data_IF_443372676746
#
_entry.id   IF_443372676746
#
_cell.length_a   1.000
_cell.length_b   1.000
_cell.length_c   1.000
_cell.angle_alpha   90.00
_cell.angle_beta   90.00
_cell.angle_gamma   90.00
#
_symmetry.space_group_name_H-M   'P 1'
#
loop_
_entity.id
_entity.type
_entity.pdbx_description
1 polymer ?
#
# COMPACT_ATOMS: atom_id res chain seq x y z
N UNK A 1 2.53 8.93 -13.17
CA UNK A 1 2.48 9.82 -12.07
C UNK A 1 2.74 9.69 -10.73
N UNK A 2 3.31 10.37 -10.44
CA UNK A 2 3.78 9.70 -8.79
C UNK A 2 2.79 10.87 -7.84
N UNK A 3 1.85 10.29 -7.16
CA UNK A 3 0.28 10.82 -6.76
C UNK A 3 0.88 11.43 -5.07
N UNK A 4 1.77 10.74 -4.54
CA UNK A 4 2.68 11.19 -3.68
C UNK A 4 3.40 12.49 -3.87
N UNK A 5 4.09 12.70 -4.78
CA UNK A 5 4.47 13.58 -5.37
C UNK A 5 3.65 14.84 -5.47
N UNK A 6 2.53 14.18 -6.22
CA UNK A 6 1.73 15.74 -6.46
C UNK A 6 1.09 16.26 -4.99
N UNK A 7 0.60 14.94 -4.27
CA UNK A 7 0.38 15.43 -2.60
C UNK A 7 0.81 16.39 -2.09
N UNK A 8 2.43 15.77 -2.16
CA UNK A 8 3.20 16.85 -1.55
C UNK A 8 3.79 18.23 -1.57
N UNK A 9 3.71 18.47 -3.10
CA UNK A 9 3.79 20.04 -4.30
C UNK A 9 2.83 20.84 -3.83
N UNK A 10 1.51 19.85 -4.07
CA UNK A 10 -0.07 20.57 -3.31
C UNK A 10 0.25 21.18 -2.01
N UNK A 11 0.20 20.23 -0.81
CA UNK A 11 0.82 20.70 0.72
C UNK A 11 2.22 21.94 0.66
N UNK A 12 2.73 21.67 0.24
CA UNK A 12 4.20 22.90 0.34
C UNK A 12 3.67 23.62 -0.51
N UNK A 13 3.05 23.52 -1.44
CA UNK A 13 2.92 25.03 -2.20
C UNK A 13 1.41 25.93 -0.78
N UNK A 14 0.16 25.14 -0.61
CA UNK A 14 -0.61 25.80 0.47
C UNK A 14 0.00 25.90 1.52
N UNK A 15 0.92 25.55 2.17
CA UNK A 15 1.67 25.58 3.34
C UNK A 15 2.63 26.84 3.58
N UNK A 16 3.57 26.98 2.32
CA UNK A 16 3.69 28.14 1.83
C UNK A 16 2.96 29.22 1.92
N UNK A 17 2.23 29.09 1.21
CA UNK A 17 1.08 30.46 0.99
C UNK A 17 0.64 30.73 2.35
N UNK A 18 0.14 29.53 3.22
CA UNK A 18 -0.46 30.29 4.19
C UNK A 18 0.78 30.96 5.62
N UNK A 19 2.02 30.31 5.17
CA UNK A 19 2.96 31.10 5.99
C UNK A 19 3.57 32.09 5.72
N UNK A 20 3.70 32.45 3.91
CA UNK A 20 3.45 33.73 3.91
C UNK A 20 2.45 34.77 4.22
N UNK A 21 1.44 34.97 3.93
CA UNK A 21 0.20 35.41 4.75
C UNK A 21 0.57 35.67 6.36
N UNK A 22 0.56 34.71 6.50
CA UNK A 22 0.99 34.76 8.37
C UNK A 22 2.22 35.73 8.94
N UNK A 23 3.06 35.45 8.54
CA UNK A 23 4.47 36.24 8.67
C UNK A 23 4.63 37.96 7.77
N UNK A 24 3.97 37.94 6.70
CA UNK A 24 4.01 39.16 6.37
C UNK A 24 2.81 39.71 5.90
N UNK A 25 1.51 39.18 5.32
CA UNK A 25 0.64 40.13 4.78
C UNK A 25 -0.26 40.39 5.85
N UNK A 26 -0.51 39.17 6.67
CA UNK A 26 -1.64 39.32 7.97
C UNK A 26 -1.28 40.50 8.44
N UNK A 27 0.02 40.87 9.08
CA UNK A 27 0.10 42.12 9.30
C UNK A 27 0.35 43.55 8.93
N UNK A 28 0.90 43.80 7.86
CA UNK A 28 -0.23 44.81 6.39
C UNK A 28 -1.62 44.85 6.42
N UNK A 29 -2.06 43.62 6.59
CA UNK A 29 -3.30 43.92 6.59
C UNK A 29 -4.14 44.03 7.69
N UNK A 30 -3.35 44.06 8.61
CA UNK A 30 -3.76 44.86 10.24
C UNK A 30 -3.43 45.83 10.48
N UNK A 31 -2.63 46.55 9.61
CA UNK A 31 -2.16 48.21 9.96
C UNK A 31 -2.93 48.72 8.50
N UNK A 32 -3.36 48.07 7.29
CA UNK A 32 -4.57 48.79 6.87
C UNK A 32 -5.83 49.06 7.00
N UNK A 33 -6.22 48.10 7.88
CA UNK A 33 -7.22 48.27 8.36
C UNK A 33 -7.53 48.84 9.43
N UNK A 34 -6.55 49.40 10.39
CA UNK A 34 -6.47 50.81 11.49
C UNK A 34 -6.45 51.91 10.79
N UNK A 35 -5.45 51.93 9.77
CA UNK A 35 -5.65 52.89 8.71
C UNK A 35 -6.84 53.29 8.43
N UNK A 36 -7.72 52.22 8.23
CA UNK A 36 -8.82 52.67 7.18
C UNK A 36 -10.02 53.29 8.35
N UNK A 37 -9.57 52.63 8.92
CA UNK A 37 -10.64 52.55 10.31
C UNK A 37 -10.42 54.39 10.77
N UNK A 38 -9.25 55.06 11.37
CA UNK A 38 -8.59 55.90 11.83
C UNK A 38 -9.04 56.95 10.75
N UNK A 39 -8.39 56.88 9.40
CA UNK A 39 -9.12 57.76 8.30
C UNK A 39 -11.09 58.11 8.27
N UNK A 40 -11.75 56.81 7.78
CA UNK A 40 -13.15 56.91 8.53
C UNK A 40 -13.55 57.44 9.78
N UNK A 41 -13.12 57.08 10.78
CA UNK A 41 -13.41 58.23 12.09
C UNK A 41 -13.33 60.11 11.91
N UNK A 42 -12.20 60.07 11.19
CA UNK A 42 -11.66 61.73 10.73
C UNK A 42 -12.86 62.40 9.70
N UNK A 43 -13.17 61.29 9.26
CA UNK A 43 -13.89 62.10 7.88
C UNK A 43 -15.54 62.37 8.28
N UNK A 44 -15.69 61.29 9.71
CA UNK A 44 -17.17 61.01 9.58
C UNK A 44 -17.25 62.10 11.24
N UNK A 45 -17.68 63.44 11.36
CA UNK A 45 -17.77 64.20 11.96
C UNK A 45 -18.78 64.10 12.68
N UNK A 46 -19.62 62.81 13.34
CA UNK A 46 -20.70 62.78 13.89
C UNK A 46 -20.67 61.19 14.13
N UNK A 47 -22.03 60.79 14.80
CA UNK A 47 -22.13 59.43 15.34
C UNK A 47 -22.32 58.50 14.33
N UNK A 48 -21.00 58.13 13.29
CA UNK A 48 -21.07 56.88 12.76
C UNK A 48 -21.41 55.85 12.89
N UNK A 49 -22.50 55.39 12.86
CA UNK A 49 -22.63 54.25 13.32
C UNK A 49 -22.01 53.24 13.45
N UNK A 50 -21.68 51.83 14.54
CA UNK A 50 -20.62 51.02 14.72
C UNK A 50 -20.92 49.84 13.80
N UNK A 51 -22.06 50.17 12.94
CA UNK A 51 -21.67 48.91 11.68
C UNK A 51 -20.99 49.40 10.70
N UNK A 52 -21.28 50.47 10.21
CA UNK A 52 -20.49 51.10 9.23
C UNK A 52 -18.88 51.01 9.30
N UNK A 53 -18.42 51.12 10.61
CA UNK A 53 -16.99 50.99 10.77
C UNK A 53 -16.84 49.62 10.86
N UNK A 54 -17.01 48.90 11.04
CA UNK A 54 -17.46 47.45 11.36
C UNK A 54 -16.77 46.86 10.04
N UNK A 55 -17.88 47.46 8.47
CA UNK A 55 -17.67 46.89 8.13
C UNK A 55 -16.48 47.62 7.08
N UNK A 56 -15.87 48.73 7.48
CA UNK A 56 -14.38 49.65 6.87
C UNK A 56 -13.60 48.25 7.16
N UNK A 57 -13.64 48.16 8.13
CA UNK A 57 -12.72 47.35 8.79
C UNK A 57 -12.47 45.98 8.36
N UNK A 58 -13.87 45.07 8.59
CA UNK A 58 -13.93 43.65 7.67
C UNK A 58 -13.25 44.13 6.27
N UNK A 59 -13.98 45.15 5.51
CA UNK A 59 -13.61 45.25 4.33
C UNK A 59 -12.10 44.81 3.77
N UNK A 60 -11.11 45.70 4.73
CA UNK A 60 -9.85 45.73 5.28
C UNK A 60 -9.10 44.59 5.27
N UNK A 61 -9.76 43.75 6.24
CA UNK A 61 -9.51 42.82 6.58
C UNK A 61 -9.22 41.41 5.66
N UNK A 62 -9.99 41.82 4.84
CA UNK A 62 -10.46 40.73 4.03
C UNK A 62 -8.96 40.10 3.30
N UNK A 63 -9.05 38.24 3.49
CA UNK A 63 -8.17 37.68 2.97
C UNK A 63 -7.94 37.55 0.98
N UNK A 64 -7.09 37.73 0.40
CA UNK A 64 -6.86 37.22 -1.03
C UNK A 64 -7.42 35.67 -0.58
N UNK A 65 -8.38 35.86 -1.95
CA UNK A 65 -9.02 34.31 -1.88
C UNK A 65 -7.87 32.93 -2.28
N UNK A 66 -6.62 32.91 -3.19
CA UNK A 66 -5.66 32.22 -2.70
C UNK A 66 -5.45 31.75 -1.02
N UNK A 67 -5.15 32.59 -0.46
CA UNK A 67 -5.09 32.78 0.80
C UNK A 67 -5.53 31.65 1.43
N UNK A 68 -7.16 32.19 1.10
CA UNK A 68 -8.22 31.78 1.93
C UNK A 68 -8.20 30.31 1.88
N UNK A 69 -8.15 30.13 0.64
CA UNK A 69 -8.52 28.43 0.10
C UNK A 69 -7.21 27.76 0.85
N UNK A 70 -5.90 28.51 0.69
CA UNK A 70 -4.63 27.80 1.30
C UNK A 70 -4.81 27.44 2.45
N UNK A 71 -4.92 28.49 3.03
CA UNK A 71 -5.48 27.85 4.74
C UNK A 71 -6.87 26.59 5.12
N UNK A 72 -7.73 27.09 3.95
CA UNK A 72 -8.88 25.91 4.33
C UNK A 72 -8.03 23.94 3.52
N UNK A 73 -7.50 24.00 2.62
CA UNK A 73 -6.97 23.05 2.46
C UNK A 73 -5.71 22.92 2.99
N UNK A 74 -4.47 23.41 3.18
CA UNK A 74 -3.25 22.98 3.80
C UNK A 74 -3.68 21.74 4.95
N UNK A 75 -4.52 22.21 5.83
CA UNK A 75 -4.73 20.81 6.64
C UNK A 75 -5.14 19.95 6.55
N UNK A 76 -5.93 19.45 5.40
CA UNK A 76 -6.84 18.58 5.26
C UNK A 76 -5.57 17.61 4.29
N UNK A 77 -4.61 18.58 3.55
CA UNK A 77 -3.70 18.11 2.21
C UNK A 77 -2.26 17.18 3.65
N UNK A 78 -2.61 18.33 4.47
CA UNK A 78 -1.10 17.77 5.63
C UNK A 78 -1.40 16.90 6.27
N UNK A 79 -2.93 16.08 6.50
CA UNK A 79 -3.22 15.40 7.50
C UNK A 79 -3.03 13.84 6.29
N UNK A 80 -3.81 14.39 5.05
CA UNK A 80 -3.92 12.82 3.81
C UNK A 80 -2.52 12.76 3.71
N UNK A 81 -1.51 13.84 3.38
CA UNK A 81 0.16 13.21 3.00
C UNK A 81 0.77 12.24 4.31
N UNK A 82 0.57 12.97 5.32
CA UNK A 82 1.13 12.34 6.45
C UNK A 82 0.48 10.60 7.05
N UNK A 83 -0.73 10.66 6.75
CA UNK A 83 -1.59 9.52 6.20
C UNK A 83 -0.90 8.44 5.78
N UNK A 84 -1.25 8.97 4.65
CA UNK A 84 -0.80 8.21 2.90
C UNK A 84 0.79 8.01 3.08
N UNK A 85 1.87 8.65 3.71
CA UNK A 85 3.06 8.71 3.49
C UNK A 85 3.80 7.79 4.48
N UNK A 86 2.90 7.84 5.74
CA UNK A 86 3.60 7.02 7.07
C UNK A 86 2.79 5.97 7.38
N UNK A 87 1.59 5.93 7.36
CA UNK A 87 0.56 5.18 7.95
C UNK A 87 -0.29 3.74 6.84
N UNK A 88 -0.97 4.02 6.44
CA UNK A 88 -1.45 2.89 5.49
C UNK A 88 -1.75 3.73 4.10
N UNK A 89 -1.38 2.90 3.26
CA UNK A 89 -1.64 3.32 1.47
C UNK A 89 -2.65 2.00 0.90
N UNK A 90 -3.75 2.81 0.21
CA UNK A 90 -4.71 1.49 -0.38
C UNK A 90 -3.99 1.16 -1.85
N UNK A 91 -4.52 -0.39 -1.69
CA UNK A 91 -3.94 -0.76 -3.22
C UNK A 91 -5.19 -1.47 -3.41
N UNK A 92 -5.17 -1.58 -5.03
CA UNK A 92 -6.57 -1.99 -5.91
C UNK A 92 -5.70 -3.36 -5.97
N UNK A 93 -6.13 -5.00 -6.05
CA UNK A 93 -5.99 -5.72 -6.57
C UNK A 93 -6.43 -5.76 -7.95
N UNK A 94 -5.74 -6.21 -9.01
CA UNK A 94 -5.76 -6.04 -10.34
C UNK A 94 -5.83 -7.82 -10.77
N UNK A 95 -5.35 -8.60 -10.21
CA UNK A 95 -5.25 -10.11 -10.22
C UNK A 95 -5.62 -10.97 -9.96
N UNK A 96 -5.93 -12.22 -9.73
CA UNK A 96 -6.50 -13.56 -9.30
C UNK A 96 -5.29 -14.54 -8.69
N UNK A 97 -4.05 -13.78 -8.77
CA UNK A 97 -2.58 -14.39 -8.36
C UNK A 97 -2.30 -14.95 -6.96
N UNK A 98 -3.27 -14.09 -5.66
CA UNK A 98 -3.58 -14.53 -4.63
C UNK A 98 -5.07 -14.75 -3.91
N UNK A 99 -5.95 -15.58 -4.65
CA UNK A 99 -7.18 -15.99 -4.31
C UNK A 99 -6.81 -17.16 -3.84
N UNK A 100 -7.43 -17.80 -3.23
CA UNK A 100 -9.17 -17.33 -2.50
C UNK A 100 -8.57 -15.84 -1.34
N UNK A 101 -7.47 -15.94 -1.02
CA UNK A 101 -7.16 -15.08 0.13
C UNK A 101 -7.53 -13.07 -0.50
N UNK A 102 -7.56 -12.87 -1.71
CA UNK A 102 -7.97 -11.86 -1.95
C UNK A 102 -8.04 -11.51 -3.56
N UNK A 103 -9.41 -11.06 -3.84
CA UNK A 103 -10.33 -11.32 -5.27
C UNK A 103 -9.94 -10.05 -6.19
N UNK A 104 -10.32 -10.50 -6.89
CA UNK A 104 -10.33 -9.22 -8.33
C UNK A 104 -10.79 -7.87 -7.86
N UNK A 105 -10.74 -6.63 -7.63
CA UNK A 105 -11.33 -5.71 -7.25
C UNK A 105 -11.28 -5.46 -5.60
N UNK A 106 -10.49 -6.15 -4.75
CA UNK A 106 -10.44 -5.74 -3.35
C UNK A 106 -9.62 -4.33 -3.40
N UNK A 107 -9.99 -3.74 -2.34
CA UNK A 107 -8.95 -2.23 -1.75
C UNK A 107 -8.41 -2.73 -0.64
N UNK A 108 -7.30 -2.99 -0.64
CA UNK A 108 -6.13 -3.02 0.80
C UNK A 108 -5.64 -2.38 0.92
N UNK A 109 -5.87 -2.34 2.34
CA UNK A 109 -4.89 -1.19 3.36
C UNK A 109 -3.57 -2.11 3.58
N UNK A 110 -2.32 -1.44 3.10
CA UNK A 110 -1.00 -1.88 3.26
C UNK A 110 -0.36 -0.87 4.29
N UNK A 111 0.05 -1.61 5.26
CA UNK A 111 0.58 -1.00 6.07
C UNK A 111 2.09 -0.87 6.34
N UNK A 112 2.69 0.87 5.72
CA UNK A 112 3.78 1.01 4.93
C UNK A 112 5.28 0.63 6.37
N UNK A 113 4.76 1.17 7.22
CA UNK A 113 5.95 1.51 8.65
C UNK A 113 5.97 0.40 9.22
N UNK A 114 5.30 -0.89 9.52
CA UNK A 114 5.75 -1.99 9.90
C UNK A 114 7.30 -2.37 9.84
N UNK A 115 7.12 -2.62 8.67
CA UNK A 115 8.64 -2.58 8.51
C UNK A 115 10.05 -1.60 8.54
N UNK A 116 9.87 -0.55 8.56
CA UNK A 116 10.56 0.27 8.58
C UNK A 116 9.71 2.16 8.48
N UNK A 117 10.36 2.72 8.75
CA UNK A 117 9.84 4.20 8.56
C UNK A 117 10.91 4.28 6.97
N UNK A 118 10.17 5.10 6.31
CA UNK A 118 10.99 5.24 4.45
C UNK A 118 10.22 6.61 4.33
N UNK A 119 11.42 7.31 3.77
CA UNK A 119 11.23 8.67 3.53
C UNK A 119 10.10 8.46 2.24
N UNK A 120 9.06 9.90 2.54
CA UNK A 120 7.98 10.15 1.59
C UNK A 120 8.79 10.26 -0.16
N UNK A 121 8.11 9.74 -1.00
CA UNK A 121 8.87 9.88 -2.82
C UNK A 121 10.05 9.09 -3.10
N UNK A 122 11.05 9.15 -2.23
CA UNK A 122 12.27 8.17 -2.60
C UNK A 122 12.53 7.01 -2.42
N UNK A 123 11.18 6.62 -1.02
CA UNK A 123 11.46 5.55 -0.10
C UNK A 123 12.53 4.81 0.77
N UNK A 124 13.17 5.21 0.54
CA UNK A 124 14.48 5.47 1.20
C UNK A 124 14.02 4.65 2.67
N UNK A 125 14.30 3.61 3.09
CA UNK A 125 14.40 3.32 4.86
C UNK A 125 15.33 3.86 5.34
N UNK A 126 15.10 4.37 6.45
CA UNK A 126 15.86 5.18 7.58
C UNK A 126 15.95 4.86 8.77
N UNK A 127 14.61 4.20 9.31
CA UNK A 127 14.66 3.76 10.59
C UNK A 127 14.06 1.96 10.37
N UNK A 128 15.11 1.04 10.55
CA UNK A 128 14.17 -0.18 10.68
C UNK A 128 13.66 -0.63 11.68
N UNK A 129 12.65 -1.09 11.35
CA UNK A 129 11.42 -1.54 12.65
C UNK A 129 11.45 -3.22 13.02
N UNK A 130 10.93 -3.85 12.05
CA UNK A 130 11.07 -5.41 11.75
C UNK A 130 11.15 -5.76 10.46
N UNK A 131 11.15 -7.09 10.24
CA UNK A 131 11.56 -7.55 8.90
C UNK A 131 10.25 -8.48 8.70
N UNK A 132 9.90 -8.36 7.35
CA UNK A 132 8.75 -9.59 6.43
C UNK A 132 9.13 -10.90 7.37
N UNK A 133 8.08 -11.39 7.36
CA UNK A 133 8.42 -13.04 8.20
C UNK A 133 7.63 -13.48 7.49
N UNK A 134 7.55 -15.07 7.68
CA UNK A 134 7.07 -16.28 6.87
C UNK A 134 5.29 -16.22 7.28
N UNK A 135 4.40 -16.22 5.79
CA UNK A 135 3.12 -15.96 5.96
C UNK A 135 2.55 -14.57 6.03
N UNK A 136 3.31 -13.53 6.01
CA UNK A 136 2.97 -12.02 6.10
C UNK A 136 2.72 -11.81 4.23
N UNK A 137 1.55 -11.46 4.21
CA UNK A 137 0.60 -10.36 2.79
C UNK A 137 1.32 -9.28 2.55
N UNK A 138 2.57 -9.29 1.43
CA UNK A 138 3.64 -8.10 1.29
C UNK A 138 3.23 -7.69 -0.17
N UNK A 139 3.11 -6.19 -0.11
CA UNK A 139 3.20 -5.28 -1.53
C UNK A 139 4.32 -4.82 -1.44
N UNK A 140 5.15 -5.26 -3.32
CA UNK A 140 6.72 -5.08 -2.98
C UNK A 140 6.81 -4.29 -4.50
N UNK A 141 8.18 -3.76 -4.77
CA UNK A 141 7.99 -3.59 -6.62
C UNK A 141 8.86 -4.72 -6.86
N UNK A 142 8.24 -5.03 -8.25
CA UNK A 142 8.70 -6.18 -9.18
C UNK A 142 10.00 -5.66 -9.23
N UNK A 143 10.91 -7.04 -9.10
CA UNK A 143 12.39 -6.67 -9.27
C UNK A 143 12.42 -6.55 -10.91
N UNK A 144 11.74 -7.63 -11.51
CA UNK A 144 12.24 -7.48 -12.86
C UNK A 144 11.45 -6.35 -13.77
N UNK A 145 10.72 -5.38 -13.12
CA UNK A 145 9.99 -4.06 -13.72
C UNK A 145 9.82 -3.52 -12.34
N UNK A 146 10.77 -2.63 -11.81
CA UNK A 146 10.16 -1.58 -10.76
C UNK A 146 9.20 -0.98 -10.43
N UNK A 147 8.42 -0.81 -11.71
CA UNK A 147 7.46 0.59 -11.90
C UNK A 147 6.36 -0.09 -11.60
N UNK A 148 6.18 -1.56 -11.29
CA UNK A 148 4.77 -2.18 -11.40
C UNK A 148 5.44 -2.55 -9.54
N UNK A 149 4.04 -2.48 -8.81
CA UNK A 149 4.25 -3.29 -7.66
C UNK A 149 3.04 -4.82 -7.78
N UNK A 150 3.88 -5.77 -7.09
CA UNK A 150 3.27 -6.83 -7.02
C UNK A 150 2.38 -6.99 -5.32
N UNK A 151 2.01 -7.97 -5.37
CA UNK A 151 1.34 -8.29 -3.88
C UNK A 151 1.67 -10.36 -3.99
N UNK A 152 2.16 -10.72 -2.69
CA UNK A 152 2.19 -12.11 -2.78
C UNK A 152 2.56 -12.83 -1.23
N UNK A 153 2.47 -13.40 -1.11
CA UNK A 153 3.10 -13.70 0.46
C UNK A 153 4.25 -14.39 0.65
N UNK A 154 4.99 -13.93 1.88
CA UNK A 154 6.39 -14.17 2.31
C UNK A 154 6.10 -15.73 2.49
N UNK A 155 6.78 -16.79 1.82
CA UNK A 155 7.27 -18.20 1.83
C UNK A 155 8.69 -18.14 2.21
N UNK A 156 9.19 -17.71 2.21
CA UNK A 156 11.09 -17.66 2.59
C UNK A 156 11.57 -16.70 2.67
N UNK A 157 12.52 -16.28 4.06
CA UNK A 157 13.55 -15.21 4.95
C UNK A 157 14.73 -15.46 4.28
N UNK A 158 15.41 -14.58 3.93
CA UNK A 158 16.94 -14.78 3.93
C UNK A 158 17.76 -15.52 5.11
N UNK A 159 18.57 -16.70 4.03
CA UNK A 159 19.36 -18.04 5.07
C UNK A 159 17.98 -19.19 4.74
N UNK A 160 16.95 -18.93 4.32
CA UNK A 160 16.01 -20.11 4.40
C UNK A 160 16.16 -21.09 3.75
N UNK A 161 15.51 -22.84 3.38
CA UNK A 161 15.92 -23.53 2.11
C UNK A 161 14.39 -23.86 2.24
N UNK A 162 13.93 -23.16 1.29
CA UNK A 162 12.46 -23.27 0.67
C UNK A 162 12.52 -24.50 -0.56
N UNK A 163 11.56 -25.50 -0.08
CA UNK A 163 11.46 -26.65 -1.02
C UNK A 163 9.73 -26.63 -1.23
N UNK A 164 9.64 -26.54 -2.55
CA UNK A 164 8.32 -27.18 -2.99
C UNK A 164 8.29 -28.33 -4.03
N UNK A 165 7.51 -29.43 -3.63
CA UNK A 165 7.90 -30.55 -3.74
C UNK A 165 5.73 -31.04 -4.35
N UNK A 166 5.96 -31.14 -5.51
CA UNK A 166 4.51 -32.41 -5.77
C UNK A 166 3.85 -31.32 -4.88
N UNK A 167 3.41 -29.61 -4.63
CA UNK A 167 2.41 -29.01 -4.36
C UNK A 167 2.83 -28.99 -2.67
N UNK A 168 3.33 -29.50 -2.16
CA UNK A 168 3.73 -29.53 -1.01
C UNK A 168 5.02 -28.52 -0.84
N UNK A 169 4.89 -27.61 0.32
CA UNK A 169 6.09 -26.56 0.60
C UNK A 169 6.30 -26.93 1.90
N UNK A 170 7.64 -27.39 1.81
CA UNK A 170 8.38 -26.83 3.11
C UNK A 170 9.58 -25.91 2.95
N UNK A 171 9.43 -25.76 4.33
CA UNK A 171 10.88 -24.75 4.59
C UNK A 171 11.95 -25.27 5.97
N UNK A 172 13.10 -24.61 5.34
CA UNK A 172 14.15 -25.41 6.35
C UNK A 172 13.72 -27.41 6.85
N UNK A 173 13.32 -27.35 5.78
CA UNK A 173 12.89 -29.10 6.27
C UNK A 173 11.46 -29.65 6.73
N UNK A 174 10.92 -28.19 7.17
CA UNK A 174 9.64 -28.43 7.70
C UNK A 174 8.52 -28.27 7.07
N UNK A 175 7.52 -29.12 6.81
CA UNK A 175 6.46 -29.14 6.55
C UNK A 175 5.19 -28.05 6.37
N UNK A 176 5.07 -27.45 5.29
CA UNK A 176 3.41 -26.56 5.59
C UNK A 176 2.55 -27.42 5.51
N UNK A 177 1.89 -27.72 6.57
CA UNK A 177 0.32 -28.83 6.76
C UNK A 177 -0.56 -28.26 5.92
N UNK A 178 -1.23 -28.94 5.06
CA UNK A 178 -2.68 -28.67 4.38
C UNK A 178 -3.55 -29.56 4.63
N UNK A 179 -4.72 -28.45 4.85
CA UNK A 179 -5.48 -29.57 4.93
C UNK A 179 -6.96 -28.85 4.16
N UNK A 180 -7.53 -29.96 2.95
CA UNK A 180 -8.45 -29.78 2.18
C UNK A 180 -9.59 -28.90 3.30
N UNK A 181 -10.23 -27.81 2.05
CA UNK A 181 -11.44 -27.36 2.21
C UNK A 181 -12.40 -27.25 1.70
N UNK A 182 -12.58 -28.22 0.41
CA UNK A 182 -13.41 -27.81 -0.44
C UNK A 182 -12.96 -27.13 -1.91
N UNK A 183 -13.54 -27.46 -2.92
CA UNK A 183 -13.06 -25.99 -3.99
C UNK A 183 -14.27 -25.12 -4.09
N UNK A 184 -13.46 -24.17 -4.82
CA UNK A 184 -13.50 -22.93 -5.36
C UNK A 184 -13.47 -23.00 -6.32
N UNK A 185 -14.71 -22.07 -7.28
CA UNK A 185 -14.79 -21.98 -8.73
C UNK A 185 -14.89 -20.27 -8.53
N UNK A 186 -13.95 -19.71 -10.10
CA UNK A 186 -14.34 -17.91 -10.13
C UNK A 186 -13.82 -18.07 -11.81
N UNK A 187 -14.81 -16.79 -12.34
CA UNK A 187 -14.65 -16.63 -13.48
C UNK A 187 -13.53 -15.69 -13.87
N UNK A 188 -12.75 -16.06 -14.59
CA UNK A 188 -11.19 -15.18 -14.87
C UNK A 188 -11.34 -14.97 -16.80
N UNK A 189 -12.11 -13.63 -16.64
CA UNK A 189 -12.54 -13.19 -18.34
C UNK A 189 -13.82 -14.09 -18.54
N UNK A 190 -13.39 -14.67 -19.91
CA UNK A 190 -14.84 -15.91 -19.78
C UNK A 190 -14.15 -16.96 -19.78
N UNK A 191 -13.72 -17.75 -18.73
CA UNK A 191 -12.77 -18.90 -18.59
C UNK A 191 -13.14 -18.79 -17.19
N UNK A 192 -13.96 -20.09 -16.76
CA UNK A 192 -14.50 -20.83 -15.40
C UNK A 192 -12.82 -21.57 -14.94
N UNK A 193 -13.00 -21.22 -13.92
CA UNK A 193 -11.54 -21.84 -13.19
C UNK A 193 -12.11 -22.31 -11.64
N UNK A 194 -11.65 -23.83 -11.73
CA UNK A 194 -12.26 -24.34 -10.24
C UNK A 194 -10.93 -25.06 -9.76
N UNK A 195 -10.47 -24.50 -8.64
CA UNK A 195 -9.32 -24.81 -7.63
C UNK A 195 -9.46 -25.68 -6.38
N UNK A 196 -9.00 -26.70 -5.93
CA UNK A 196 -9.31 -27.45 -4.46
C UNK A 196 -8.12 -26.11 -3.76
N UNK A 197 -9.37 -25.75 -2.72
CA UNK A 197 -8.75 -24.41 -1.91
C UNK A 197 -9.01 -25.71 -0.30
N UNK A 198 -7.29 -25.14 -0.01
CA UNK A 198 -6.87 -25.45 1.14
C UNK A 198 -6.10 -24.90 2.41
N UNK A 199 -6.15 -25.11 3.52
CA UNK A 199 -5.65 -24.29 4.46
C UNK A 199 -4.38 -24.51 4.40
N UNK A 200 -3.22 -23.57 4.48
CA UNK A 200 -1.76 -24.31 5.41
C UNK A 200 -1.64 -23.73 5.97
N UNK A 201 -0.74 -24.15 6.80
CA UNK A 201 -0.38 -23.76 8.29
C UNK A 201 1.22 -23.44 7.78
N UNK A 202 1.89 -22.54 8.35
CA UNK A 202 3.21 -22.50 7.94
C UNK A 202 4.15 -22.94 8.93
N UNK A 203 5.42 -23.14 8.90
CA UNK A 203 6.52 -23.32 9.34
C UNK A 203 7.96 -23.18 9.60
N UNK A 204 8.97 -22.85 9.82
CA UNK A 204 9.23 -22.56 11.23
C UNK A 204 8.06 -21.64 11.49
N UNK A 205 7.94 -21.35 12.79
CA UNK A 205 7.38 -20.06 13.45
C UNK A 205 7.77 -18.81 12.84
N UNK A 206 6.68 -18.16 12.31
CA UNK A 206 5.72 -17.84 13.11
C UNK A 206 4.76 -19.30 12.66
N UNK A 207 3.79 -19.27 12.99
CA UNK A 207 2.80 -20.23 13.06
C UNK A 207 1.33 -19.55 12.69
N UNK A 208 0.44 -19.55 11.50
CA UNK A 208 -0.07 -18.67 10.68
C UNK A 208 -0.58 -19.84 9.86
N UNK A 209 -1.99 -19.79 9.89
CA UNK A 209 -2.66 -20.70 8.96
C UNK A 209 -3.83 -19.45 7.74
N UNK A 210 -3.66 -20.16 6.96
CA UNK A 210 -4.25 -19.17 5.59
C UNK A 210 -4.59 -19.95 4.44
N UNK A 211 -5.53 -19.27 3.50
CA UNK A 211 -6.08 -20.66 2.63
C UNK A 211 -5.19 -20.06 1.17
N UNK A 212 -4.69 -21.58 0.86
CA UNK A 212 -4.54 -21.90 -0.69
C UNK A 212 -5.33 -22.02 -2.02
N UNK A 213 -5.27 -21.64 -2.93
CA UNK A 213 -6.02 -22.56 -4.16
C UNK A 213 -4.73 -23.04 -5.50
N UNK A 214 -4.92 -24.70 -5.39
CA UNK A 214 -4.17 -25.57 -6.24
C UNK A 214 -5.50 -26.30 -7.11
N UNK A 215 -4.54 -26.28 -8.01
CA UNK A 215 -4.98 -27.33 -9.01
C UNK A 215 -4.46 -28.34 -9.46
N UNK A 216 -4.96 -29.67 -8.74
CA UNK A 216 -4.09 -30.85 -8.89
C UNK A 216 -4.19 -31.39 -10.01
N UNK A 217 -4.37 -30.82 -11.25
CA UNK A 217 -3.98 -31.44 -12.60
C UNK A 217 -2.61 -30.29 -13.11
N UNK A 218 -2.13 -28.96 -12.66
CA UNK A 218 -1.58 -28.13 -13.19
C UNK A 218 -0.16 -28.85 -12.32
N UNK A 219 0.65 -28.68 -13.30
CA UNK A 219 2.69 -29.16 -12.42
C UNK A 219 2.71 -27.92 -11.53
N UNK A 220 3.55 -28.34 -10.12
CA UNK A 220 4.04 -27.60 -9.44
C UNK A 220 5.01 -26.37 -9.92
N UNK A 221 5.58 -26.36 -11.03
CA UNK A 221 6.57 -25.25 -11.49
C UNK A 221 6.35 -26.01 -13.17
N UNK A 222 7.03 -24.63 -13.93
CA UNK A 222 7.32 -25.27 -15.53
C UNK A 222 8.70 -24.57 -15.46
N UNK A 223 9.77 -25.26 -15.59
CA UNK A 223 10.69 -25.35 -15.57
C UNK A 223 11.33 -24.22 -16.94
N UNK A 224 10.80 -24.58 -18.06
CA UNK A 224 10.61 -23.42 -19.43
C UNK A 224 10.55 -22.21 -19.10
N UNK A 225 9.72 -21.82 -18.30
CA UNK A 225 9.37 -20.19 -18.45
C UNK A 225 10.25 -19.93 -16.58
N UNK A 226 10.86 -20.35 -16.21
CA UNK A 226 12.05 -19.69 -15.33
C UNK A 226 12.82 -18.86 -15.80
N UNK A 227 12.67 -17.54 -15.45
CA UNK A 227 13.80 -16.60 -15.97
C UNK A 227 14.86 -16.72 -15.71
N UNK A 228 16.12 -16.18 -16.21
CA UNK A 228 17.08 -15.97 -15.54
C UNK A 228 17.18 -14.52 -14.21
N UNK A 229 17.48 -14.63 -13.26
CA UNK A 229 17.36 -13.93 -12.16
C UNK A 229 18.64 -13.78 -11.40
N UNK A 230 18.82 -12.79 -10.47
CA UNK A 230 20.31 -12.71 -9.33
C UNK A 230 19.79 -13.78 -8.58
N UNK A 231 21.14 -14.66 -8.20
CA UNK A 231 20.91 -15.32 -7.22
C UNK A 231 20.34 -17.12 -8.06
N UNK A 232 20.31 -17.21 -9.23
CA UNK A 232 19.55 -18.61 -10.06
C UNK A 232 20.32 -19.51 -9.46
N UNK A 233 21.53 -19.66 -9.52
CA UNK A 233 22.27 -20.77 -8.90
C UNK A 233 22.01 -21.43 -7.57
N UNK A 234 21.58 -20.36 -6.64
CA UNK A 234 20.82 -20.77 -5.43
C UNK A 234 19.76 -21.96 -5.36
N UNK A 235 19.03 -22.13 -6.54
CA UNK A 235 18.16 -22.94 -7.24
C UNK A 235 18.02 -23.97 -7.65
N UNK A 236 17.98 -25.01 -7.59
CA UNK A 236 17.89 -26.30 -8.05
C UNK A 236 15.98 -26.25 -8.84
N UNK A 237 15.69 -26.87 -9.95
CA UNK A 237 14.64 -27.13 -10.09
C UNK A 237 14.17 -28.71 -11.11
N UNK A 238 12.93 -28.97 -10.92
CA UNK A 238 13.06 -30.42 -11.97
C UNK A 238 11.43 -30.12 -12.15
N UNK A 239 10.89 -31.41 -12.82
CA UNK A 239 9.16 -31.43 -12.86
C UNK A 239 8.39 -31.62 -11.61
N UNK A 240 8.99 -31.78 -10.86
CA UNK A 240 8.13 -31.79 -9.34
C UNK A 240 8.23 -31.27 -8.35
N UNK A 241 9.09 -29.98 -9.26
CA UNK A 241 9.13 -28.68 -8.20
C UNK A 241 10.49 -27.85 -8.14
N UNK A 242 10.86 -27.59 -7.23
CA UNK A 242 11.85 -26.70 -7.03
C UNK A 242 12.63 -26.80 -5.18
N UNK A 243 14.08 -26.52 -5.31
CA UNK A 243 14.61 -26.18 -3.73
C UNK A 243 15.39 -24.72 -4.56
N UNK A 244 14.92 -23.93 -2.83
CA UNK A 244 15.52 -22.70 -3.35
C UNK A 244 16.58 -22.46 -2.08
N UNK A 245 17.81 -22.01 -1.94
CA UNK A 245 18.06 -21.00 -0.72
C UNK A 245 18.32 -19.62 -0.76
N UNK A 246 17.51 -18.99 0.46
CA UNK A 246 16.91 -17.72 -0.30
C UNK A 246 17.82 -16.40 0.26
N UNK A 247 18.49 -16.31 -0.38
CA UNK A 247 20.09 -15.11 -0.10
C UNK A 247 19.63 -14.24 1.15
N UNK A 248 20.80 -13.70 2.07
CA UNK A 248 20.90 -12.55 2.51
C UNK A 248 19.69 -11.51 2.13
N UNK A 249 19.01 -10.69 3.24
CA UNK A 249 17.97 -9.34 2.58
C UNK A 249 17.50 -9.85 1.46
N UNK A 250 17.17 -11.32 0.82
CA UNK A 250 15.75 -11.42 0.13
C UNK A 250 14.83 -12.27 0.39
N UNK A 251 13.84 -12.00 0.03
CA UNK A 251 12.54 -12.63 0.01
C UNK A 251 11.81 -13.47 -0.96
N UNK A 252 11.72 -14.70 -0.42
CA UNK A 252 10.86 -15.61 -1.39
C UNK A 252 9.47 -15.54 -1.22
N UNK A 253 9.05 -15.29 -2.81
CA UNK A 253 7.27 -15.13 -2.65
C UNK A 253 6.52 -15.93 -3.35
N UNK A 254 5.50 -16.53 -2.91
CA UNK A 254 4.38 -17.16 -3.69
C UNK A 254 2.83 -16.39 -3.42
N UNK A 255 1.91 -16.68 -4.45
CA UNK A 255 0.64 -15.91 -4.76
C UNK A 255 0.20 -17.60 -3.78
N UNK A 256 -0.92 -16.91 -3.26
CA UNK A 256 -1.68 -18.06 -2.93
C UNK A 256 -2.88 -18.49 -3.91
N UNK A 257 -2.95 -18.32 -4.82
CA UNK A 257 -3.75 -18.73 -6.24
C UNK A 257 -2.30 -19.80 -6.55
N UNK A 258 -1.88 -20.72 -6.30
CA UNK A 258 -0.16 -21.32 -6.59
C UNK A 258 -0.37 -22.17 -7.93
N UNK A 259 -1.10 -22.25 -8.58
CA UNK A 259 -1.40 -22.72 -10.04
C UNK A 259 -1.09 -21.61 -11.10
N UNK A 260 -1.75 -20.39 -10.42
CA UNK A 260 -1.84 -19.59 -11.28
C UNK A 260 -1.40 -17.86 -10.77
N UNK A 261 0.09 -17.53 -10.73
CA UNK A 261 0.67 -16.97 -10.45
C UNK A 261 1.93 -17.07 -10.50
N UNK A 262 2.28 -15.38 -11.18
CA UNK A 262 3.63 -15.02 -11.38
C UNK A 262 4.05 -14.94 -10.54
N UNK A 263 5.35 -15.60 -9.79
CA UNK A 263 5.88 -15.18 -8.93
C UNK A 263 7.44 -15.50 -8.42
N UNK A 264 8.33 -15.64 -7.01
CA UNK A 264 9.38 -15.86 -6.85
C UNK A 264 9.64 -17.71 -7.71
N UNK A 265 8.96 -18.10 -8.05
CA UNK A 265 9.32 -19.54 -8.61
C UNK A 265 9.94 -19.32 -9.55
N UNK A 266 9.11 -17.97 -10.56
CA UNK A 266 9.74 -17.87 -12.29
C UNK A 266 10.82 -16.89 -12.22
N UNK A 267 10.52 -15.59 -11.01
CA UNK A 267 11.08 -13.90 -11.55
C UNK A 267 12.87 -14.02 -10.39
N UNK A 268 12.57 -15.42 -9.36
CA UNK A 268 13.84 -15.28 -8.22
C UNK A 268 13.33 -14.11 -7.09
N UNK A 269 14.36 -13.69 -5.91
CA UNK A 269 13.90 -13.02 -5.12
C UNK A 269 13.93 -12.01 -4.86
N UNK A 270 12.64 -11.34 -4.20
CA UNK A 270 12.59 -9.65 -3.93
C UNK A 270 13.34 -9.12 -2.92
N UNK A 271 14.28 -8.08 -3.24
CA UNK A 271 15.62 -7.48 -2.04
C UNK A 271 14.33 -6.73 -1.41
N UNK A 272 15.03 -6.68 0.06
CA UNK A 272 14.62 -5.65 1.03
C UNK A 272 13.90 -4.37 0.81
N UNK A 273 15.33 -3.46 0.03
CA UNK A 273 14.92 -2.57 -0.46
C UNK A 273 13.45 -2.22 -2.03
N UNK A 274 13.09 -3.25 -2.00
CA UNK A 274 11.62 -3.57 -2.99
C UNK A 274 10.43 -3.52 -1.88
N UNK A 275 10.38 -3.71 -0.99
CA UNK A 275 9.47 -4.32 0.18
C UNK A 275 8.84 -2.70 0.28
N UNK A 276 7.48 -2.53 0.13
CA UNK A 276 6.36 -1.51 0.17
C UNK A 276 5.62 -1.40 1.95
N UNK A 277 5.15 -2.86 1.99
CA UNK A 277 4.68 -2.91 3.71
C UNK A 277 3.76 -4.25 3.31
N UNK A 278 3.41 -4.12 4.60
CA UNK A 278 2.27 -5.21 4.89
C UNK A 278 1.00 -4.76 4.54
N UNK A 279 0.38 -5.87 3.45
CA UNK A 279 -1.25 -6.15 3.46
C UNK A 279 -2.07 -6.96 4.42
N UNK A 280 -2.82 -5.33 5.11
CA UNK A 280 -3.68 -6.23 6.40
C UNK A 280 -5.20 -5.70 6.72
N UNK A 281 -5.76 -5.61 5.81
CA UNK A 281 -6.90 -5.01 5.61
C UNK A 281 -7.88 -5.10 3.98
N UNK A 282 -8.77 -5.58 4.37
CA UNK A 282 -9.82 -5.15 2.99
C UNK A 282 -10.77 -3.97 3.53
N UNK A 283 -10.71 -2.99 2.77
CA UNK A 283 -11.23 -1.98 3.43
C UNK A 283 -12.77 -1.46 2.53
N UNK A 284 -12.54 -1.81 0.94
CA UNK A 284 -13.54 -1.56 0.04
C UNK A 284 -13.89 -2.87 -0.96
N UNK A 285 -14.70 -3.30 -1.57
CA UNK A 285 -14.93 -4.15 -2.65
C UNK A 285 -16.22 -3.47 -3.54
N UNK A 286 -16.30 -3.65 -4.61
CA UNK A 286 -17.35 -3.05 -5.19
C UNK A 286 -19.08 -4.02 -4.95
N UNK A 287 -18.07 -5.25 -5.50
CA UNK A 287 -19.14 -5.98 -6.21
C UNK A 287 -19.48 -6.63 -4.57
N UNK A 288 -19.19 -6.86 -3.34
CA UNK A 288 -19.37 -6.84 -2.19
C UNK A 288 -19.89 -6.12 -1.69
N UNK A 289 -20.39 -4.41 -1.78
CA UNK A 289 -21.20 -3.61 -1.55
C UNK A 289 -22.43 -3.55 -2.42
N UNK A 290 -22.42 -3.71 -3.57
CA UNK A 290 -23.29 -3.70 -4.51
C UNK A 290 -24.31 -4.66 -4.63
N UNK A 291 -23.63 -6.14 -3.76
CA UNK A 291 -24.35 -6.95 -3.60
C UNK A 291 -24.82 -7.54 -2.08
N UNK A 292 -24.79 -6.18 -1.34
CA UNK A 292 -24.95 -6.25 0.05
C UNK A 292 -24.69 -7.11 0.86
N UNK A 293 -23.17 -7.73 0.43
CA UNK A 293 -22.88 -9.08 1.15
C UNK A 293 -22.28 -9.13 2.39
N UNK A 294 -21.22 -7.95 2.15
CA UNK A 294 -20.59 -7.86 3.08
C UNK A 294 -19.56 -8.92 3.67
N UNK A 295 -19.39 -9.52 3.05
CA UNK A 295 -18.78 -10.94 3.37
C UNK A 295 -16.75 -10.70 2.75
N UNK A 296 -16.51 -9.64 2.61
CA UNK A 296 -15.03 -9.23 2.40
C UNK A 296 -14.92 -8.08 2.65
N UNK A 297 -15.22 -7.21 2.84
CA UNK A 297 -15.18 -5.44 3.88
C UNK A 297 -15.07 -5.54 4.71
N UNK A 298 -13.99 -4.82 5.65
CA UNK A 298 -13.98 -5.36 6.79
C UNK A 298 -13.06 -6.40 7.65
N UNK A 299 -12.65 -7.18 6.32
CA UNK A 299 -11.83 -8.25 6.70
C UNK A 299 -10.51 -8.56 7.28
N UNK A 300 -9.58 -8.99 7.72
CA UNK A 300 -8.45 -8.78 8.09
C UNK A 300 -7.51 -10.11 7.36
N UNK A 301 -6.54 -9.24 6.48
CA UNK A 301 -5.47 -10.44 5.66
C UNK A 301 -4.63 -11.01 6.47
N UNK A 302 -5.05 -12.63 6.56
CA UNK A 302 -4.32 -13.10 7.13
C UNK A 302 -3.10 -14.54 6.01
#
# INVERSE_FOLDING_TARGET
MNFALILFLLTAITGAAWLVDKLVLEGRRRERARAAVTNFDRQMLGDAGTVQRTNVESAALKEPSWVEYSKAFFPVLLIVFLLRSFLAEPFKIPSSSMRPTLEVGDFILVNKFIYGIRLPIIEQKIIPLSDPQRGDVVVFRYPVNPSQDFIKRVIGVGGDVVEYRDKQLRVNGQPWVQRADGTYSYLEGMRFDTLERRFETTAPAPVREHMIGVNPQAQPVYPLNVRQFPGRENCDYNERGFTCKVPAGHYMMMGDNRDNSDDSRYWGFVPDDHIRGKAFFIWFNWDDIASFAFKRVGSGIR
#
